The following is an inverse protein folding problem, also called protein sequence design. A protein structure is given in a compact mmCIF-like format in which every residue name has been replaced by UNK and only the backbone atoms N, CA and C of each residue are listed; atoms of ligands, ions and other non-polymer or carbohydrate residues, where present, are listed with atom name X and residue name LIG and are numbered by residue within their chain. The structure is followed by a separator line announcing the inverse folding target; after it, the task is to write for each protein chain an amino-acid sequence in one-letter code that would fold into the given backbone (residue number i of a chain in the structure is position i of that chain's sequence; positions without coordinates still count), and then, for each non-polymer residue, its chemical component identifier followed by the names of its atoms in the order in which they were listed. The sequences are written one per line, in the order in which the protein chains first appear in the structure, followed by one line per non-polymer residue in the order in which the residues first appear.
data_IF_731644929684
#
_entry.id   IF_731644929684
#
_cell.length_a   1.000
_cell.length_b   1.000
_cell.length_c   1.000
_cell.angle_alpha   90.00
_cell.angle_beta   90.00
_cell.angle_gamma   90.00
#
_symmetry.space_group_name_H-M   'P 1'
#
loop_
_entity.id
_entity.type
_entity.pdbx_description
1 polymer ?
#
# COMPACT_ATOMS: atom_id res chain seq x y z
N UNK A 1 -13.96 6.04 0.36
CA UNK A 1 -12.82 6.67 -0.45
C UNK A 1 -12.29 7.69 -0.39
N UNK A 2 -10.78 7.78 0.20
CA UNK A 2 -10.07 9.29 0.56
C UNK A 2 -9.99 9.17 -0.58
N UNK A 3 -10.18 10.76 -1.23
CA UNK A 3 -9.49 11.08 -2.75
C UNK A 3 -8.29 12.36 -2.33
N UNK A 4 -6.56 12.15 -2.64
CA UNK A 4 -6.33 13.48 -2.65
C UNK A 4 -6.58 14.49 -2.77
N UNK A 5 -6.28 15.60 -2.40
CA UNK A 5 -6.16 16.81 -2.71
C UNK A 5 -5.65 17.12 -3.98
N UNK A 6 -6.11 18.10 -4.58
CA UNK A 6 -5.91 18.65 -6.00
C UNK A 6 -4.90 19.23 -5.73
N UNK A 7 -4.60 20.06 -5.02
CA UNK A 7 -3.47 20.88 -4.97
C UNK A 7 -2.24 20.31 -4.01
N UNK A 8 -2.14 19.10 -4.48
CA UNK A 8 -1.21 17.42 -4.04
C UNK A 8 -0.27 18.00 -4.72
N UNK A 9 0.90 18.43 -5.02
CA UNK A 9 1.59 19.01 -6.06
C UNK A 9 3.22 18.49 -5.22
N UNK A 10 3.63 18.19 -4.47
CA UNK A 10 5.17 18.40 -4.33
C UNK A 10 5.34 16.77 -3.32
N UNK A 11 6.68 17.03 -3.70
CA UNK A 11 6.79 15.24 -2.26
C UNK A 11 6.40 15.70 -1.25
N UNK A 12 6.82 16.38 -0.37
CA UNK A 12 6.43 17.07 1.00
C UNK A 12 4.92 16.69 0.89
N UNK A 13 4.34 17.43 0.47
CA UNK A 13 2.67 17.46 0.65
C UNK A 13 2.35 15.57 0.68
N UNK A 14 2.36 15.25 -0.55
CA UNK A 14 2.60 13.96 -0.77
C UNK A 14 2.85 12.88 0.36
N UNK A 15 3.94 13.36 0.89
CA UNK A 15 4.75 12.49 2.12
C UNK A 15 3.53 13.22 3.32
N UNK A 16 3.14 14.10 3.29
CA UNK A 16 2.25 14.43 4.30
C UNK A 16 0.61 13.84 4.36
N UNK A 17 0.42 14.16 3.28
CA UNK A 17 -1.12 13.15 3.22
C UNK A 17 -1.03 11.35 3.40
N UNK A 18 0.39 10.89 2.92
CA UNK A 18 0.42 9.20 3.28
C UNK A 18 0.34 9.12 5.22
N UNK A 19 0.90 10.06 5.67
CA UNK A 19 1.28 10.23 7.58
C UNK A 19 -0.22 10.31 7.52
N UNK A 20 -0.90 11.29 6.74
CA UNK A 20 -2.46 11.82 7.29
C UNK A 20 -2.92 9.98 7.51
N UNK A 21 -3.51 9.60 6.27
CA UNK A 21 -3.83 8.03 5.74
C UNK A 21 -3.36 7.09 7.00
N UNK A 22 -2.39 7.35 7.41
CA UNK A 22 -1.51 6.40 8.44
C UNK A 22 -2.43 6.30 9.73
N UNK A 23 -2.47 7.72 10.11
CA UNK A 23 -2.99 7.94 11.34
C UNK A 23 -4.66 7.43 11.35
N UNK A 24 -5.24 8.03 9.78
CA UNK A 24 -6.34 7.39 10.01
C UNK A 24 -6.94 5.64 10.14
N UNK A 25 -5.81 4.85 9.35
CA UNK A 25 -5.67 3.72 9.61
C UNK A 25 -5.60 2.80 10.83
N UNK A 26 -4.64 3.53 11.69
CA UNK A 26 -4.21 3.05 12.86
C UNK A 26 -5.17 3.60 13.84
N UNK A 27 -6.55 4.44 13.78
CA UNK A 27 -7.37 4.77 14.60
C UNK A 27 -8.58 3.77 13.71
N UNK A 28 -8.71 3.88 12.97
CA UNK A 28 -9.27 2.45 12.51
C UNK A 28 -9.24 1.21 12.88
N UNK A 29 -8.10 0.39 12.86
CA UNK A 29 -7.79 -0.61 13.53
C UNK A 29 -8.14 -0.42 14.73
N UNK A 30 -7.30 0.83 15.69
CA UNK A 30 -7.73 0.30 17.01
C UNK A 30 -9.20 0.26 17.48
N UNK A 31 -10.08 1.00 17.23
CA UNK A 31 -11.33 1.06 17.18
C UNK A 31 -12.33 0.15 16.50
N UNK A 32 -11.68 -1.12 15.38
CA UNK A 32 -12.41 -1.74 14.47
C UNK A 32 -12.61 -3.12 15.42
N UNK A 33 -14.05 -3.63 16.04
CA UNK A 33 -14.95 -4.18 16.97
C UNK A 33 -14.17 -5.65 16.20
N UNK A 34 -14.18 -6.14 15.07
CA UNK A 34 -13.84 -7.87 14.45
C UNK A 34 -12.51 -7.42 13.85
N UNK A 35 -11.34 -7.52 14.64
CA UNK A 35 -9.86 -7.59 14.54
C UNK A 35 -9.32 -8.84 13.93
N UNK A 36 -10.86 -9.93 13.94
CA UNK A 36 -9.84 -11.34 13.06
C UNK A 36 -10.26 -11.10 11.07
N UNK A 37 -11.16 -9.91 11.14
CA UNK A 37 -10.83 -9.48 9.51
C UNK A 37 -11.73 -10.22 8.75
N UNK A 38 -12.69 -10.97 9.10
CA UNK A 38 -13.57 -12.22 8.46
C UNK A 38 -14.55 -11.98 7.86
N UNK A 39 -15.24 -10.87 8.01
CA UNK A 39 -16.15 -9.75 7.65
C UNK A 39 -15.79 -9.76 6.18
N UNK A 40 -17.44 -9.91 5.21
CA UNK A 40 -17.46 -9.87 4.18
C UNK A 40 -17.51 -8.25 3.73
N UNK A 41 -16.82 -7.36 3.11
CA UNK A 41 -16.87 -6.10 2.14
C UNK A 41 -17.16 -6.27 1.21
N UNK A 42 -17.74 -4.98 0.22
CA UNK A 42 -17.94 -5.30 -1.32
C UNK A 42 -17.21 -4.07 -2.03
N UNK A 43 -16.43 -4.38 -2.90
CA UNK A 43 -15.36 -3.91 -3.70
C UNK A 43 -15.82 -3.47 -5.05
N UNK A 44 -15.03 -3.11 -5.89
CA UNK A 44 -15.05 -3.19 -7.00
C UNK A 44 -14.85 -4.42 -7.88
N UNK A 45 -14.24 -5.01 -7.02
CA UNK A 45 -13.74 -6.27 -8.06
C UNK A 45 -14.28 -7.46 -7.60
N UNK A 46 -15.69 -7.17 -6.63
CA UNK A 46 -16.25 -8.47 -6.05
C UNK A 46 -16.12 -8.05 -4.50
N UNK A 47 -17.15 -9.39 -4.05
CA UNK A 47 -17.38 -9.41 -2.55
C UNK A 47 -15.59 -10.05 -2.23
N UNK A 48 -15.45 -9.74 -1.13
CA UNK A 48 -14.30 -10.34 -0.32
C UNK A 48 -14.05 -10.13 1.08
N UNK A 49 -13.58 -11.12 1.48
CA UNK A 49 -13.10 -10.90 3.50
C UNK A 49 -12.35 -9.83 3.34
N UNK A 50 -12.30 -8.85 4.80
CA UNK A 50 -11.59 -8.16 4.73
C UNK A 50 -10.26 -8.17 4.60
N UNK A 51 -9.56 -9.61 5.08
CA UNK A 51 -8.54 -10.03 5.48
C UNK A 51 -7.98 -10.13 4.29
N UNK A 52 -8.74 -10.44 2.70
CA UNK A 52 -7.96 -10.43 1.73
C UNK A 52 -7.90 -9.30 0.82
N UNK A 53 -8.75 -8.39 1.62
CA UNK A 53 -8.85 -6.92 0.90
C UNK A 53 -7.75 -5.97 1.16
N UNK A 54 -7.50 -6.09 2.71
CA UNK A 54 -6.27 -5.63 3.22
C UNK A 54 -4.84 -6.16 2.73
N UNK A 55 -4.59 -7.71 2.60
CA UNK A 55 -3.81 -8.24 1.98
C UNK A 55 -2.99 -7.37 0.67
N UNK A 56 -4.28 -7.68 -0.13
CA UNK A 56 -4.29 -7.26 -1.90
C UNK A 56 -4.06 -5.62 -1.83
N UNK A 57 -4.35 -5.37 -0.75
CA UNK A 57 -4.28 -3.70 -0.52
C UNK A 57 -2.80 -3.45 -0.45
N UNK A 58 -2.10 -4.12 0.43
CA UNK A 58 -0.79 -4.36 1.24
C UNK A 58 0.42 -4.64 0.07
N UNK A 59 0.06 -5.55 -0.45
CA UNK A 59 1.51 -5.95 -1.83
C UNK A 59 1.34 -5.64 -2.71
N UNK A 60 -0.12 -4.90 -3.53
CA UNK A 60 -0.07 -4.41 -4.61
C UNK A 60 0.34 -3.43 -4.64
N UNK A 61 0.38 -2.51 -3.88
CA UNK A 61 1.00 -1.22 -3.27
C UNK A 61 2.71 -1.17 -3.31
N UNK A 62 3.10 -1.74 -2.82
CA UNK A 62 4.60 -3.07 -2.47
C UNK A 62 4.74 -3.08 -3.60
N UNK A 63 3.78 -3.61 -4.40
CA UNK A 63 4.34 -3.84 -6.32
C UNK A 63 4.86 -3.20 -7.18
N UNK A 64 3.66 -1.81 -6.89
CA UNK A 64 4.28 -0.85 -7.42
C UNK A 64 5.11 0.18 -7.03
N UNK A 65 5.46 0.09 -5.79
CA UNK A 65 6.78 0.74 -5.06
C UNK A 65 8.34 -0.13 -5.56
N UNK A 66 8.15 -1.48 -6.08
CA UNK A 66 9.08 -2.25 -6.61
C UNK A 66 9.20 -1.74 -7.64
N UNK A 67 8.55 -1.49 -9.08
CA UNK A 67 8.51 -0.87 -10.22
C UNK A 67 9.06 0.44 -10.24
N UNK A 68 8.88 1.37 -9.49
CA UNK A 68 9.37 2.66 -9.30
C UNK A 68 11.02 2.32 -8.83
N UNK A 69 11.19 1.45 -7.55
CA UNK A 69 12.46 1.27 -7.16
C UNK A 69 13.47 0.68 -8.45
N UNK A 70 12.22 -0.27 -9.45
CA UNK A 70 13.53 -0.79 -10.45
C UNK A 70 14.09 0.27 -11.73
N UNK A 71 12.93 1.56 -11.75
CA UNK A 71 13.15 2.72 -12.62
C UNK A 71 14.18 3.06 -12.14
N UNK A 72 14.24 3.72 -11.02
CA UNK A 72 15.32 4.23 -10.08
C UNK A 72 16.37 3.99 -10.46
N UNK A 73 16.37 2.84 -10.41
CA UNK A 73 17.85 1.86 -10.45
C UNK A 73 18.48 2.05 -12.03
N UNK A 74 17.37 1.99 -12.52
CA UNK A 74 17.73 1.88 -14.54
C UNK A 74 18.42 3.56 -14.50
N UNK A 75 17.70 4.84 -13.90
CA UNK A 75 18.33 5.98 -13.85
C UNK A 75 19.41 6.35 -13.15
N UNK A 76 19.88 5.54 -12.22
CA UNK A 76 21.10 5.44 -11.43
C UNK A 76 20.97 6.25 -10.27
N UNK A 77 19.86 6.16 -9.94
CA UNK A 77 19.19 6.94 -8.73
C UNK A 77 19.14 5.71 -7.36
N UNK A 78 19.68 5.62 -6.33
CA UNK A 78 19.50 5.10 -5.27
C UNK A 78 18.52 5.49 -4.21
N UNK A 79 17.14 5.24 -3.59
CA UNK A 79 16.47 5.72 -2.80
C UNK A 79 16.54 5.74 -1.67
N UNK A 80 16.38 6.79 -0.84
CA UNK A 80 16.49 6.58 0.58
C UNK A 80 15.70 5.66 1.30
N UNK A 81 16.28 5.39 2.57
CA UNK A 81 15.52 3.82 3.04
C UNK A 81 14.73 2.79 1.98
N UNK A 82 15.33 2.33 1.11
CA UNK A 82 14.16 1.29 0.24
C UNK A 82 14.00 0.15 0.86
N UNK A 83 12.36 -0.02 0.38
CA UNK A 83 11.68 -1.29 0.98
C UNK A 83 12.78 -2.74 0.74
N UNK A 84 13.22 -3.90 1.18
CA UNK A 84 13.60 -4.76 1.09
C UNK A 84 12.67 -6.51 0.91
N UNK A 85 13.46 -7.01 0.75
CA UNK A 85 12.71 -8.44 0.36
C UNK A 85 12.07 -9.28 1.37
N UNK A 86 12.66 -8.49 2.85
CA UNK A 86 12.24 -8.77 3.94
C UNK A 86 11.20 -7.84 4.45
N UNK A 87 10.89 -6.88 3.93
CA UNK A 87 9.58 -6.09 4.11
C UNK A 87 8.52 -7.08 3.49
N UNK A 88 8.78 -7.79 2.34
CA UNK A 88 7.51 -7.94 2.15
C UNK A 88 7.01 -9.61 2.38
N UNK A 89 8.12 -10.07 2.81
CA UNK A 89 7.53 -11.54 3.64
C UNK A 89 6.26 -11.61 3.99
N UNK A 90 5.91 -12.72 3.74
CA UNK A 90 4.54 -13.12 3.79
C UNK A 90 3.34 -12.39 3.13
N UNK A 91 3.79 -11.66 2.03
CA UNK A 91 2.93 -11.07 1.16
C UNK A 91 3.31 -12.07 -0.06
N UNK A 92 1.80 -12.21 -0.74
CA UNK A 92 1.92 -12.76 -1.77
C UNK A 92 1.98 -11.90 -3.29
N UNK A 93 2.87 -11.33 -3.20
CA UNK A 93 3.61 -10.70 -4.30
C UNK A 93 4.51 -11.76 -5.35
N UNK A 94 4.16 -11.06 -6.85
CA UNK A 94 4.64 -11.59 -7.94
C UNK A 94 5.93 -12.08 -7.98
N UNK A 95 6.40 -13.07 -8.52
CA UNK A 95 7.75 -12.70 -8.46
C UNK A 95 8.72 -12.16 -9.60
N UNK A 96 8.11 -11.73 -10.68
CA UNK A 96 8.78 -10.47 -11.41
C UNK A 96 8.04 -9.04 -11.11
N UNK A 97 9.04 -8.43 -11.13
CA UNK A 97 8.80 -6.87 -10.64
C UNK A 97 7.96 -6.46 -11.60
N UNK A 98 7.67 -6.77 -12.76
CA UNK A 98 6.53 -5.81 -14.25
C UNK A 98 5.21 -6.80 -13.72
N UNK A 99 5.09 -7.84 -13.24
CA UNK A 99 4.01 -8.62 -13.22
C UNK A 99 2.92 -8.17 -11.93
N UNK A 100 1.33 -7.84 -12.12
CA UNK A 100 0.99 -7.94 -10.96
C UNK A 100 0.22 -6.43 -11.78
#
# INVERSE_FOLDING_TARGET
VIMPPDDMTSPESIARFGEQIQVQVNEWWVTHPDQDCEETVKTYYGQHKLHDVLERTTWHSGQHIRQLMSLLEQLGVTPDNPLTMEDYKGLPVPTNVWDG
#
